data_IF_493447449097
#
_entry.id   IF_493447449097
#
_cell.length_a   1.000
_cell.length_b   1.000
_cell.length_c   1.000
_cell.angle_alpha   90.00
_cell.angle_beta   90.00
_cell.angle_gamma   90.00
#
_symmetry.space_group_name_H-M   'P 1'
#
loop_
_entity.id
_entity.type
_entity.pdbx_description
1 polymer ?
#
# COMPACT_ATOMS: atom_id res chain seq x y z
N UNK A 1 10.18 9.40 3.00
CA UNK A 1 11.32 9.40 4.45
C UNK A 1 12.28 10.88 4.15
N UNK A 2 12.51 11.47 3.39
CA UNK A 2 12.77 12.63 3.60
C UNK A 2 12.09 13.85 4.19
N UNK A 3 10.85 13.97 4.25
CA UNK A 3 9.85 15.14 4.98
C UNK A 3 10.30 14.43 6.43
N UNK A 4 10.16 12.74 6.83
CA UNK A 4 10.02 12.38 7.84
C UNK A 4 11.24 12.57 8.89
N UNK A 5 12.28 12.23 8.31
CA UNK A 5 13.71 12.47 8.53
C UNK A 5 13.63 14.04 8.74
N UNK A 6 13.04 14.82 8.24
CA UNK A 6 13.11 16.60 8.37
C UNK A 6 12.53 16.67 9.36
N UNK A 7 11.47 16.30 9.85
CA UNK A 7 10.75 16.31 11.16
C UNK A 7 11.25 15.84 12.23
N UNK A 8 12.03 14.41 12.39
CA UNK A 8 13.06 14.23 13.67
C UNK A 8 14.00 14.93 13.31
N UNK A 9 14.80 15.03 12.87
CA UNK A 9 15.88 16.48 12.71
C UNK A 9 15.14 17.44 13.52
N UNK A 10 14.13 18.11 13.01
CA UNK A 10 14.13 19.05 13.68
C UNK A 10 13.65 19.47 15.21
N UNK A 11 12.89 17.78 15.82
CA UNK A 11 12.47 17.90 16.98
C UNK A 11 14.38 17.23 17.67
N UNK A 12 15.08 16.62 17.22
CA UNK A 12 16.42 16.62 17.90
C UNK A 12 17.31 17.95 17.77
N UNK A 13 17.16 18.98 16.97
CA UNK A 13 17.76 20.18 17.06
C UNK A 13 17.19 20.85 18.02
N UNK A 14 15.72 20.39 18.56
CA UNK A 14 15.44 21.07 19.96
C UNK A 14 15.31 20.81 20.94
N UNK A 15 15.22 19.60 21.20
CA UNK A 15 15.43 18.88 22.41
C UNK A 15 16.65 18.95 22.72
N UNK A 16 17.61 18.57 22.06
CA UNK A 16 19.14 18.71 21.90
C UNK A 16 19.91 17.21 22.14
N UNK A 17 18.73 16.19 21.95
CA UNK A 17 18.74 14.92 21.85
C UNK A 17 18.59 13.94 20.70
N UNK A 18 20.10 13.19 20.60
CA UNK A 18 20.07 12.12 18.89
C UNK A 18 19.18 11.21 19.52
N UNK A 19 18.08 10.76 18.66
CA UNK A 19 17.30 10.47 18.65
C UNK A 19 17.44 8.84 17.49
N UNK A 20 17.52 7.80 18.17
CA UNK A 20 17.80 6.58 17.12
C UNK A 20 16.31 6.38 16.36
N UNK A 21 16.56 5.90 14.77
CA UNK A 21 15.00 6.32 14.24
C UNK A 21 14.99 4.79 13.78
N UNK A 22 13.79 4.24 14.23
CA UNK A 22 13.65 2.27 13.87
C UNK A 22 12.08 2.21 13.14
N UNK A 23 12.54 1.86 11.71
CA UNK A 23 11.44 1.36 11.15
C UNK A 23 10.72 0.73 11.99
N UNK A 24 8.94 0.95 12.21
CA UNK A 24 8.32 -0.17 12.59
C UNK A 24 7.98 -1.12 11.23
N UNK A 25 7.81 -2.21 12.19
CA UNK A 25 7.30 -3.50 11.73
C UNK A 25 6.19 -4.10 11.39
N UNK A 26 5.40 -3.50 9.88
CA UNK A 26 4.17 -3.75 9.13
C UNK A 26 3.57 -4.74 9.51
N UNK A 27 4.00 -5.99 9.55
CA UNK A 27 3.38 -7.38 9.72
C UNK A 27 3.62 -7.78 7.74
N UNK A 28 4.68 -7.06 7.10
CA UNK A 28 5.33 -7.17 6.13
C UNK A 28 5.26 -8.80 5.79
N UNK A 29 5.92 -9.15 6.44
CA UNK A 29 6.17 -10.89 6.48
C UNK A 29 4.81 -11.90 6.47
N UNK A 30 3.60 -11.27 7.31
CA UNK A 30 2.77 -12.09 7.39
C UNK A 30 1.68 -11.71 6.34
N UNK A 31 1.92 -10.89 5.53
CA UNK A 31 1.26 -10.62 4.23
C UNK A 31 2.39 -11.61 2.98
N UNK A 32 3.50 -11.36 3.14
CA UNK A 32 3.83 -12.08 2.23
C UNK A 32 4.17 -13.47 2.17
N UNK A 33 4.07 -14.28 3.44
CA UNK A 33 4.34 -15.69 3.65
C UNK A 33 3.15 -16.35 3.24
N UNK A 34 2.14 -15.67 3.98
CA UNK A 34 0.63 -16.09 3.41
C UNK A 34 -0.28 -15.49 2.49
N UNK A 35 -0.22 -14.42 1.30
CA UNK A 35 -1.31 -13.77 0.86
C UNK A 35 -0.33 -13.34 -0.76
N UNK A 36 1.45 -13.45 -0.68
CA UNK A 36 1.55 -13.05 -1.98
C UNK A 36 1.70 -14.52 -3.11
N UNK A 37 0.61 -13.59 -4.31
CA UNK A 37 0.25 -14.17 -5.97
C UNK A 37 1.68 -14.14 -6.59
N UNK A 38 1.92 -15.29 -7.24
CA UNK A 38 2.64 -15.51 -8.49
C UNK A 38 1.56 -14.76 -9.59
N UNK A 39 1.03 -15.64 -9.61
CA UNK A 39 -0.34 -15.60 -10.72
C UNK A 39 -1.67 -14.40 -10.32
N UNK A 40 -1.68 -13.24 -10.74
CA UNK A 40 -2.95 -12.82 -10.47
C UNK A 40 -3.88 -12.37 -11.58
N UNK A 41 -4.88 -12.19 -11.24
CA UNK A 41 -6.21 -11.89 -12.36
C UNK A 41 -6.00 -10.51 -12.50
N UNK A 42 -6.18 -10.23 -14.01
CA UNK A 42 -5.89 -8.37 -14.54
C UNK A 42 -7.32 -8.09 -13.89
N UNK A 43 -6.88 -7.28 -12.65
CA UNK A 43 -8.60 -6.84 -11.84
C UNK A 43 -8.01 -5.91 -11.20
N UNK A 44 -8.85 -5.02 -10.84
CA UNK A 44 -8.63 -3.72 -9.85
C UNK A 44 -9.32 -4.11 -8.60
N UNK A 45 -8.76 -3.91 -7.17
CA UNK A 45 -9.31 -3.65 -6.43
C UNK A 45 -9.65 -1.97 -5.55
N UNK A 46 -10.73 -1.95 -5.34
CA UNK A 46 -11.13 -0.55 -4.47
C UNK A 46 -11.43 -0.41 -3.22
N UNK A 47 -10.60 -0.03 -2.37
CA UNK A 47 -10.98 -0.36 -1.20
C UNK A 47 -11.73 1.08 -0.73
N UNK A 48 -13.01 1.00 -0.32
CA UNK A 48 -13.84 2.60 0.22
C UNK A 48 -14.28 2.22 1.83
N UNK A 49 -12.76 2.70 2.53
CA UNK A 49 -14.11 3.01 3.87
C UNK A 49 -14.89 3.69 4.19
N UNK A 50 -15.69 2.93 4.95
CA UNK A 50 -17.13 3.53 5.29
C UNK A 50 -17.71 4.75 5.53
N UNK A 51 -16.24 5.82 5.98
CA UNK A 51 -16.45 6.97 7.17
C UNK A 51 -16.58 8.23 6.16
N UNK A 52 -16.21 8.33 4.72
CA UNK A 52 -15.90 9.79 4.38
C UNK A 52 -16.29 9.84 2.90
N UNK A 53 -16.58 11.04 2.74
CA UNK A 53 -16.92 11.90 1.29
C UNK A 53 -15.71 11.60 -0.03
N UNK A 54 -14.77 11.48 0.64
CA UNK A 54 -13.42 11.52 0.04
C UNK A 54 -12.95 10.11 -1.32
N UNK A 55 -14.29 9.49 -1.19
CA UNK A 55 -14.61 8.18 -1.98
C UNK A 55 -14.99 7.95 -2.86
N UNK A 56 -15.82 9.34 -3.97
CA UNK A 56 -15.98 9.99 -4.75
C UNK A 56 -15.06 9.45 -6.21
N UNK A 57 -13.68 10.06 -5.57
CA UNK A 57 -13.06 10.39 -6.89
C UNK A 57 -11.93 8.95 -7.02
N UNK A 58 -11.91 8.35 -5.69
CA UNK A 58 -11.42 7.22 -5.74
C UNK A 58 -12.32 5.91 -6.63
N UNK A 59 -13.39 6.09 -6.54
CA UNK A 59 -14.53 4.60 -7.11
C UNK A 59 -14.79 5.26 -8.03
N UNK A 60 -14.94 6.58 -8.50
CA UNK A 60 -15.48 7.19 -10.19
C UNK A 60 -14.00 6.53 -11.19
N UNK A 61 -13.22 6.98 -10.64
CA UNK A 61 -11.72 6.69 -11.53
C UNK A 61 -11.65 4.96 -11.32
N UNK A 62 -11.91 4.21 -10.49
CA UNK A 62 -11.71 3.11 -10.58
C UNK A 62 -12.79 2.14 -11.00
N UNK A 63 -14.38 2.79 -11.47
CA UNK A 63 -15.14 2.20 -12.54
C UNK A 63 -14.74 2.37 -13.82
N UNK A 64 -14.68 3.87 -14.04
CA UNK A 64 -13.81 4.65 -15.16
C UNK A 64 -12.96 3.69 -16.06
N UNK A 65 -11.50 3.45 -15.41
CA UNK A 65 -10.57 2.47 -15.28
C UNK A 65 -11.35 1.14 -15.95
N UNK A 66 -12.07 0.33 -14.87
CA UNK A 66 -12.56 -1.12 -14.93
C UNK A 66 -13.01 -0.82 -16.54
N UNK A 67 -14.77 -0.21 -16.47
CA UNK A 67 -14.81 0.09 -17.27
C UNK A 67 -14.36 -0.21 -19.64
N UNK A 68 -13.37 1.10 -19.16
CA UNK A 68 -12.69 1.58 -20.42
C UNK A 68 -11.11 0.11 -20.96
N UNK A 69 -10.86 0.07 -19.96
CA UNK A 69 -10.13 -1.27 -20.50
C UNK A 69 -10.48 -2.59 -19.74
N UNK A 70 -11.68 -2.94 -19.90
CA UNK A 70 -12.31 -4.02 -19.27
C UNK A 70 -12.03 -4.91 -18.42
N UNK A 71 -11.00 -4.42 -17.38
CA UNK A 71 -10.75 -4.87 -16.16
C UNK A 71 -11.72 -4.98 -15.25
N UNK A 72 -11.77 -6.29 -14.15
CA UNK A 72 -12.23 -6.85 -13.48
C UNK A 72 -12.41 -5.51 -12.27
N UNK A 73 -13.73 -5.50 -11.98
CA UNK A 73 -13.60 -4.52 -10.59
C UNK A 73 -13.96 -5.30 -9.17
N UNK A 74 -13.13 -5.77 -8.69
CA UNK A 74 -13.29 -6.25 -7.13
C UNK A 74 -13.79 -4.73 -5.81
N UNK A 75 -14.75 -4.83 -5.73
CA UNK A 75 -15.01 -4.39 -4.24
C UNK A 75 -15.21 -5.01 -3.32
N UNK A 76 -14.61 -4.11 -2.11
CA UNK A 76 -14.96 -4.15 -0.93
C UNK A 76 -16.21 -4.52 -0.64
N UNK A 77 -17.56 -5.54 -0.22
CA UNK A 77 -18.39 -5.44 0.70
C UNK A 77 -18.18 -5.44 1.58
N UNK A 78 -18.21 -4.05 1.80
CA UNK A 78 -18.80 -3.08 2.95
C UNK A 78 -20.05 -3.76 3.92
N UNK A 79 -20.93 -4.14 3.33
CA UNK A 79 -22.20 -4.88 3.96
C UNK A 79 -21.97 -6.08 4.96
N UNK A 80 -21.59 -6.92 3.94
CA UNK A 80 -21.44 -8.29 4.38
C UNK A 80 -20.30 -7.99 5.58
N UNK A 81 -19.16 -7.03 5.56
CA UNK A 81 -18.56 -6.55 6.54
C UNK A 81 -18.60 -6.24 7.72
N UNK A 82 -19.94 -5.46 7.88
CA UNK A 82 -20.89 -4.66 8.80
C UNK A 82 -21.21 -5.82 9.43
N UNK A 83 -22.34 -6.51 8.85
CA UNK A 83 -23.21 -7.86 9.36
C UNK A 83 -22.57 -9.10 9.72
N UNK A 84 -21.16 -9.07 9.20
CA UNK A 84 -20.34 -10.26 9.62
C UNK A 84 -19.24 -9.99 10.56
N UNK A 85 -19.27 -8.34 11.07
CA UNK A 85 -18.55 -8.36 12.19
C UNK A 85 -19.35 -8.13 13.24
N UNK A 86 -20.17 -8.04 13.47
CA UNK A 86 -21.52 -8.37 14.74
C UNK A 86 -21.54 -9.60 15.00
N UNK A 87 -21.44 -10.34 14.46
CA UNK A 87 -22.13 -12.18 14.50
C UNK A 87 -20.77 -12.48 14.46
N UNK A 88 -19.52 -12.47 14.51
CA UNK A 88 -18.09 -13.15 14.99
C UNK A 88 -17.17 -12.48 14.29
N UNK A 89 -16.68 -11.06 14.69
CA UNK A 89 -15.29 -10.42 14.57
C UNK A 89 -14.00 -11.34 13.78
N UNK A 90 -13.70 -12.18 14.41
CA UNK A 90 -12.61 -12.49 15.07
C UNK A 90 -11.92 -13.94 14.02
N UNK A 91 -12.04 -14.16 12.66
CA UNK A 91 -11.46 -14.90 12.29
C UNK A 91 -11.67 -15.21 10.89
N UNK A 92 -12.52 -15.15 10.10
CA UNK A 92 -12.54 -15.67 8.68
C UNK A 92 -12.71 -14.53 7.48
N UNK A 93 -13.27 -13.10 8.03
CA UNK A 93 -13.19 -11.87 6.95
C UNK A 93 -11.98 -11.52 6.90
N UNK A 94 -11.29 -10.82 7.27
CA UNK A 94 -9.45 -10.36 7.16
C UNK A 94 -8.99 -11.27 6.09
N UNK A 95 -9.07 -12.69 6.24
CA UNK A 95 -8.46 -13.62 5.39
C UNK A 95 -9.09 -13.55 3.65
N UNK A 96 -10.17 -13.48 3.81
CA UNK A 96 -10.97 -13.63 2.61
C UNK A 96 -10.77 -12.26 2.28
N UNK A 97 -10.54 -10.78 2.83
CA UNK A 97 -10.59 -9.58 2.26
C UNK A 97 -9.15 -9.74 1.43
N UNK A 98 -8.39 -9.70 2.32
CA UNK A 98 -6.73 -10.05 1.67
C UNK A 98 -6.69 -10.91 0.34
N UNK A 99 -7.44 -12.34 0.44
CA UNK A 99 -7.23 -13.08 -0.45
C UNK A 99 -7.75 -12.41 -1.77
N UNK A 100 -9.18 -11.59 -1.61
CA UNK A 100 -9.39 -10.87 -2.94
C UNK A 100 -8.85 -10.02 -3.46
N UNK A 101 -7.90 -8.47 -2.57
CA UNK A 101 -7.16 -8.15 -2.56
C UNK A 101 -5.88 -9.00 -3.14
N UNK A 102 -4.96 -9.35 -2.46
CA UNK A 102 -4.13 -10.17 -3.09
C UNK A 102 -4.02 -10.84 -4.88
N UNK A 103 -5.75 -10.97 -5.06
CA UNK A 103 -5.26 -12.08 -6.03
C UNK A 103 -5.44 -10.88 -7.54
N UNK A 104 -6.01 -9.32 -7.26
CA UNK A 104 -5.54 -8.75 -7.95
C UNK A 104 -4.12 -7.89 -8.84
N UNK A 105 -4.28 -7.21 -9.76
CA UNK A 105 -3.19 -6.55 -10.25
C UNK A 105 -3.19 -5.17 -9.70
N UNK A 106 -4.07 -4.67 -9.99
CA UNK A 106 -4.13 -2.85 -9.04
C UNK A 106 -5.02 -2.66 -7.95
N UNK A 107 -4.38 -2.01 -7.20
CA UNK A 107 -5.08 -1.34 -6.23
C UNK A 107 -5.05 0.34 -6.05
N UNK A 108 -6.00 0.99 -6.43
CA UNK A 108 -6.32 2.00 -6.70
C UNK A 108 -6.96 2.91 -5.23
N UNK A 109 -5.94 3.77 -4.89
CA UNK A 109 -6.14 4.87 -4.09
C UNK A 109 -5.88 6.24 -4.15
N UNK A 110 -6.68 7.18 -4.19
CA UNK A 110 -6.25 8.33 -4.58
C UNK A 110 -6.76 9.54 -3.30
N UNK A 111 -6.42 8.85 -2.48
CA UNK A 111 -6.64 9.68 -0.95
C UNK A 111 -5.62 10.57 -1.15
N UNK A 112 -5.96 11.92 -1.33
CA UNK A 112 -4.91 13.27 -1.39
C UNK A 112 -4.35 13.94 -0.08
N UNK A 113 -4.99 13.85 0.93
CA UNK A 113 -4.71 15.16 2.36
C UNK A 113 -3.77 13.49 3.48
N UNK A 114 -3.15 12.87 3.23
CA UNK A 114 -2.58 11.90 3.92
C UNK A 114 -0.96 11.97 4.10
N UNK A 115 -0.38 12.81 5.11
CA UNK A 115 0.97 12.62 5.18
C UNK A 115 1.56 11.98 5.88
N UNK A 116 0.75 11.33 6.46
CA UNK A 116 0.93 9.81 7.57
C UNK A 116 1.65 9.02 6.43
N UNK A 117 2.44 8.28 7.00
CA UNK A 117 2.85 6.73 6.27
C UNK A 117 1.65 5.99 6.35
N UNK A 118 1.31 5.39 4.59
CA UNK A 118 0.19 4.77 4.62
C UNK A 118 0.18 2.88 4.77
N UNK A 119 -0.32 2.71 5.49
CA UNK A 119 -0.07 0.73 5.43
C UNK A 119 -0.38 0.63 4.25
N UNK A 120 -1.57 1.17 3.44
CA UNK A 120 -1.89 0.48 2.60
C UNK A 120 -0.19 0.26 1.06
N UNK A 121 0.16 1.50 0.97
CA UNK A 121 1.29 1.25 0.09
C UNK A 121 2.04 0.25 0.19
N UNK A 122 2.34 -0.30 1.79
CA UNK A 122 3.14 -1.38 2.28
C UNK A 122 2.57 -2.81 1.88
N UNK A 123 1.30 -2.83 2.53
CA UNK A 123 0.47 -3.55 1.60
C UNK A 123 0.41 -4.36 0.87
N UNK A 124 0.03 -3.10 -0.04
CA UNK A 124 0.41 -3.39 -1.51
C UNK A 124 1.81 -4.13 -1.73
N UNK A 125 2.50 -3.77 -1.76
CA UNK A 125 4.13 -4.09 -1.83
C UNK A 125 4.36 -5.70 -1.45
N UNK A 126 4.08 -6.01 0.19
CA UNK A 126 3.96 -7.26 0.59
C UNK A 126 3.13 -8.11 -0.28
N UNK A 127 2.16 -7.77 -0.64
CA UNK A 127 1.06 -8.62 -1.72
C UNK A 127 1.28 -8.83 -2.76
N UNK A 128 2.33 -7.68 -3.57
CA UNK A 128 2.59 -8.03 -4.58
C UNK A 128 1.14 -7.30 -5.96
N UNK A 129 0.83 -6.38 -5.27
CA UNK A 129 -0.56 -5.63 -5.81
C UNK A 129 0.44 -4.07 -6.13
N UNK A 130 -0.08 -4.01 -7.18
CA UNK A 130 0.26 -2.53 -7.96
C UNK A 130 -0.25 -1.38 -7.12
N UNK A 131 0.29 -0.28 -6.18
CA UNK A 131 -0.93 0.81 -5.79
C UNK A 131 -0.42 1.98 -7.11
N UNK A 132 -2.26 2.32 -7.04
CA UNK A 132 -1.97 3.53 -8.17
C UNK A 132 -2.77 4.20 -7.34
N UNK A 133 -2.02 5.86 -7.06
CA UNK A 133 -2.41 6.76 -6.03
C UNK A 133 -1.62 6.83 -5.45
N UNK A 134 -2.34 8.26 -4.32
CA UNK A 134 -1.51 8.46 -2.93
C UNK A 134 -0.36 9.03 -3.32
N UNK A 135 0.03 10.31 -1.85
CA UNK A 135 0.94 11.21 -2.21
C UNK A 135 1.97 10.82 -1.15
N UNK A 136 1.89 10.39 -0.24
CA UNK A 136 2.38 10.23 1.26
C UNK A 136 4.30 9.28 0.62
N UNK A 137 4.58 9.52 1.89
CA UNK A 137 6.10 8.81 1.98
C UNK A 137 5.95 7.62 1.49
N UNK A 138 4.82 6.57 2.19
CA UNK A 138 5.17 5.21 1.74
C UNK A 138 4.79 5.23 0.58
N UNK A 139 4.07 5.94 -0.80
CA UNK A 139 3.70 5.76 -2.07
C UNK A 139 4.82 6.03 -3.01
N UNK A 140 5.32 7.33 -2.28
CA UNK A 140 6.38 7.99 -3.13
C UNK A 140 8.04 6.94 -3.78
N UNK A 141 7.77 6.09 -1.87
CA UNK A 141 9.29 5.41 -1.89
C UNK A 141 9.22 3.95 -2.88
N UNK A 142 7.83 3.25 -2.35
CA UNK A 142 7.37 2.02 -3.33
C UNK A 142 7.01 1.79 -4.27
N UNK A 143 5.95 3.17 -5.09
CA UNK A 143 5.25 3.07 -6.27
C UNK A 143 5.52 4.44 -6.84
N UNK A 144 6.88 5.07 -7.34
CA UNK A 144 7.51 6.44 -7.84
C UNK A 144 6.85 6.74 -8.46
N UNK A 145 6.33 5.70 -9.92
CA UNK A 145 5.74 6.10 -10.82
C UNK A 145 4.31 6.46 -10.93
N UNK A 146 4.00 6.01 -9.87
CA UNK A 146 2.25 5.79 -9.79
C UNK A 146 1.49 6.69 -8.02
N UNK A 147 2.72 7.39 -7.67
CA UNK A 147 2.55 8.03 -6.50
C UNK A 147 1.96 9.63 -6.90
N UNK A 148 0.95 9.42 -7.66
CA UNK A 148 0.54 10.75 -7.83
C UNK A 148 -1.05 10.72 -7.95
N UNK A 149 -2.07 11.80 -8.13
CA UNK A 149 -3.73 12.25 -8.17
C UNK A 149 -3.48 12.69 -9.65
N UNK A 150 -3.10 12.88 -10.34
CA UNK A 150 -3.07 13.33 -11.90
C UNK A 150 -3.87 11.83 -12.26
N UNK A 151 -4.68 12.36 -12.45
CA UNK A 151 -5.69 10.96 -13.03
C UNK A 151 -5.21 10.65 -14.72
N UNK A 152 -4.81 11.65 -15.67
CA UNK A 152 -4.13 11.42 -16.66
C UNK A 152 -3.04 10.71 -16.57
N UNK A 153 -2.16 11.44 -15.71
CA UNK A 153 -0.83 9.94 -15.97
C UNK A 153 -0.96 8.72 -15.21
N UNK A 154 -1.89 8.37 -14.06
CA UNK A 154 -2.32 7.23 -13.50
C UNK A 154 -3.04 6.05 -14.73
N UNK A 155 -3.80 6.56 -15.71
CA UNK A 155 -4.12 6.25 -16.38
C UNK A 155 -3.58 6.05 -17.46
N UNK A 156 -2.77 6.58 -17.99
CA UNK A 156 -1.36 6.07 -19.11
C UNK A 156 -0.54 5.20 -18.01
N UNK A 157 -0.11 5.19 -17.13
CA UNK A 157 0.56 3.90 -16.49
C UNK A 157 -0.55 2.79 -16.53
N UNK A 158 -1.42 2.94 -16.04
CA UNK A 158 -2.68 1.72 -15.84
C UNK A 158 -2.59 1.01 -17.28
N UNK A 159 -2.66 2.03 -18.48
CA UNK A 159 -2.57 1.06 -19.60
C UNK A 159 -1.45 0.98 -20.13
N UNK A 160 -0.01 1.09 -19.30
CA UNK A 160 1.41 0.62 -20.10
C UNK A 160 1.30 -0.63 -19.27
N UNK A 161 1.40 -0.69 -18.19
CA UNK A 161 0.74 -2.03 -17.35
C UNK A 161 0.34 -3.30 -17.69
N UNK A 162 -1.06 -2.80 -18.48
CA UNK A 162 -1.98 -3.79 -19.27
C UNK A 162 -1.47 -4.56 -20.44
N UNK A 163 -0.37 -3.63 -21.06
CA UNK A 163 -0.10 -3.81 -22.42
C UNK A 163 1.69 -4.33 -22.03
N UNK A 164 2.04 -4.42 -21.17
CA UNK A 164 3.42 -4.71 -21.10
C UNK A 164 3.84 -5.69 -19.39
N UNK A 165 3.67 -6.51 -19.36
CA UNK A 165 3.68 -7.50 -17.94
C UNK A 165 5.06 -7.60 -17.53
N UNK A 166 5.84 -6.99 -18.19
CA UNK A 166 7.14 -6.93 -17.47
C UNK A 166 7.30 -5.40 -16.57
N UNK A 167 6.28 -4.75 -17.38
CA UNK A 167 6.57 -3.16 -16.24
C UNK A 167 5.61 -3.59 -14.74
N UNK A 168 4.96 -4.46 -15.12
CA UNK A 168 4.54 -5.30 -13.74
C UNK A 168 5.22 -6.17 -13.27
N UNK A 169 5.93 -7.08 -13.37
CA UNK A 169 6.87 -7.52 -12.31
C UNK A 169 7.90 -6.90 -11.95
N UNK A 170 8.38 -5.56 -12.73
CA UNK A 170 9.37 -4.09 -12.47
C UNK A 170 9.06 -4.20 -11.23
N UNK A 171 7.91 -3.21 -11.31
CA UNK A 171 7.34 -2.99 -10.29
C UNK A 171 6.87 -3.33 -8.84
N UNK A 172 6.32 -4.49 -9.19
CA UNK A 172 6.17 -5.41 -7.84
C UNK A 172 8.02 -5.68 -7.55
N UNK A 173 8.40 -6.24 -7.78
CA UNK A 173 10.31 -6.44 -7.44
C UNK A 173 10.80 -5.53 -6.89
N UNK A 174 10.25 -4.45 -7.56
CA UNK A 174 10.69 -3.17 -6.86
C UNK A 174 10.63 -3.13 -5.21
N UNK A 175 8.91 -2.88 -5.45
CA UNK A 175 8.35 -2.05 -4.34
C UNK A 175 8.52 -3.33 -3.04
N UNK A 176 8.09 -4.81 -3.81
CA UNK A 176 8.27 -5.80 -2.91
C UNK A 176 10.07 -5.80 -2.44
N UNK A 177 10.87 -5.94 -3.12
CA UNK A 177 12.48 -5.95 -2.28
C UNK A 177 11.85 -4.47 -1.03
N UNK A 178 11.81 -3.61 -1.88
CA UNK A 178 12.24 -2.17 -0.75
C UNK A 178 11.21 -2.04 0.55
N UNK A 179 10.23 -2.84 0.41
CA UNK A 179 9.09 -2.63 1.66
C UNK A 179 9.80 -4.09 2.29
N UNK A 180 10.43 -5.25 2.22
CA UNK A 180 11.59 -6.04 3.11
C UNK A 180 12.25 -5.25 3.67
N UNK A 181 12.98 -4.69 2.66
CA UNK A 181 14.54 -3.97 3.35
C UNK A 181 13.85 -3.02 4.64
N UNK A 182 13.31 -1.84 4.71
CA UNK A 182 12.84 -1.43 5.62
C UNK A 182 11.46 -2.12 6.65
N UNK A 183 10.89 -3.05 6.78
CA UNK A 183 9.46 -2.78 7.50
C UNK A 183 9.36 -4.71 7.65
N UNK A 184 10.25 -5.34 6.83
CA UNK A 184 10.18 -7.06 7.43
C UNK A 184 10.85 -6.73 8.76
N UNK A 185 10.60 -7.82 9.41
CA UNK A 185 10.59 -7.96 11.18
C UNK A 185 12.30 -8.29 11.11
N UNK A 186 13.05 -8.90 10.11
CA UNK A 186 14.39 -9.40 10.59
C UNK A 186 14.84 -8.12 10.42
N UNK A 187 14.57 -7.52 9.24
CA UNK A 187 15.35 -5.73 8.98
C UNK A 187 15.07 -4.75 10.22
N UNK A 188 14.01 -5.00 10.56
CA UNK A 188 13.92 -4.18 11.98
C UNK A 188 14.45 -4.60 13.34
N UNK A 189 14.79 -6.08 13.65
CA UNK A 189 15.36 -6.15 14.38
C UNK A 189 16.97 -5.94 14.21
N UNK A 190 17.27 -5.91 12.91
CA UNK A 190 19.14 -5.49 12.90
C UNK A 190 18.78 -4.22 13.02
N UNK A 191 18.17 -3.59 12.77
CA UNK A 191 18.31 -2.33 13.24
C UNK A 191 18.59 -1.98 14.74
N UNK A 192 17.53 -2.55 15.23
CA UNK A 192 17.54 -2.24 17.00
C UNK A 192 18.60 -2.71 17.53
N UNK A 193 19.21 -3.61 16.81
CA UNK A 193 20.83 -4.68 17.21
C UNK A 193 21.81 -3.40 17.14
N UNK A 194 21.76 -2.54 15.93
CA UNK A 194 23.08 -1.58 15.79
C UNK A 194 22.65 -0.53 16.01
N UNK A 195 21.61 -0.20 17.24
CA UNK A 195 21.78 1.01 17.95
C UNK A 195 22.52 1.08 19.03
N UNK A 196 23.39 1.94 18.71
CA UNK A 196 24.49 2.23 20.19
C UNK A 196 23.95 2.66 21.11
N UNK A 197 23.53 2.13 22.18
CA UNK A 197 22.66 2.43 23.26
C UNK A 197 24.03 3.25 24.37
N UNK A 198 23.78 4.66 24.48
CA UNK A 198 24.72 5.19 25.21
C UNK A 198 24.05 5.23 26.34
N UNK A 199 25.16 4.30 27.28
CA UNK A 199 24.56 4.10 29.10
C UNK A 199 25.84 4.93 29.30
#
# INVERSE_FOLDING_TARGET
>A
YNMEMGVFRHMQEQVGTEFNIINMPMGVDYFYKNFYKQKRELSLFCYLPPIHNRRSNTEQFSRYISEKYNIKFVDRDVEAYRTQSQTNPNEFKLRDFINKWSNCVFHINLDPDCNMPGSQAMQCAALGVINIGGLNCSHRLLWPETSTNDVNILESRIREYIQNPMAVNNAIDYAHKTVRTYHDTESVIEQIKNIKWNR
#
